data_IF_651922662301
#
_entry.id   IF_651922662301
#
_cell.length_a   1.000
_cell.length_b   1.000
_cell.length_c   1.000
_cell.angle_alpha   90.00
_cell.angle_beta   90.00
_cell.angle_gamma   90.00
#
_symmetry.space_group_name_H-M   'P 1'
#
loop_
_entity.id
_entity.type
_entity.pdbx_description
1 polymer ?
#
# COMPACT_ATOMS: atom_id res chain seq x y z
N UNK A 1 -8.95 13.17 -3.67
CA UNK A 1 -8.11 11.73 -3.33
C UNK A 1 -6.39 12.22 -3.89
N UNK A 2 -6.18 11.78 -4.98
CA UNK A 2 -4.81 12.29 -5.38
C UNK A 2 -4.45 13.51 -4.43
N UNK A 3 -4.68 14.67 -4.63
CA UNK A 3 -4.66 15.72 -3.54
C UNK A 3 -3.98 15.49 -2.32
N UNK A 4 -4.92 15.05 -2.13
CA UNK A 4 -4.94 14.33 -0.07
C UNK A 4 -3.62 13.28 -0.46
N UNK A 5 -3.22 12.07 -0.97
CA UNK A 5 -2.25 11.47 -1.38
C UNK A 5 -0.80 12.15 -1.55
N UNK A 6 -0.72 13.53 -2.41
CA UNK A 6 -0.06 13.93 -3.01
C UNK A 6 0.40 14.68 -1.57
N UNK A 7 -0.07 15.40 -0.52
CA UNK A 7 0.16 16.25 0.92
C UNK A 7 0.53 15.18 1.92
N UNK A 8 0.99 13.88 1.67
CA UNK A 8 1.45 13.20 2.80
C UNK A 8 2.75 13.35 2.11
N UNK A 9 3.68 13.40 3.58
CA UNK A 9 5.00 13.62 3.50
C UNK A 9 5.52 12.15 4.37
N UNK A 10 6.98 11.67 4.21
CA UNK A 10 7.26 10.50 4.43
C UNK A 10 8.07 10.94 6.15
N UNK A 11 8.45 11.45 6.21
CA UNK A 11 8.96 12.12 7.82
C UNK A 11 8.08 12.50 8.93
N UNK A 12 6.30 12.54 8.42
CA UNK A 12 5.71 13.46 9.17
C UNK A 12 5.11 13.00 10.54
N UNK A 13 4.67 13.17 11.40
CA UNK A 13 3.92 12.33 12.59
C UNK A 13 3.20 11.97 12.13
N UNK A 14 2.19 11.90 11.32
CA UNK A 14 1.27 11.09 10.93
C UNK A 14 1.66 9.95 10.71
N UNK A 15 3.28 9.83 9.49
CA UNK A 15 3.32 8.15 9.30
C UNK A 15 4.21 7.80 10.25
N UNK A 16 4.73 8.34 11.36
CA UNK A 16 5.41 7.95 12.43
C UNK A 16 3.41 7.14 13.09
N UNK A 17 3.09 8.25 13.92
CA UNK A 17 2.08 7.38 14.13
C UNK A 17 1.47 5.79 13.32
N UNK A 18 0.83 5.92 12.71
CA UNK A 18 0.44 4.77 11.47
C UNK A 18 2.29 3.63 12.06
N UNK A 19 3.14 3.95 11.66
CA UNK A 19 4.69 3.24 12.36
C UNK A 19 3.91 2.56 13.82
N UNK A 20 3.58 2.85 14.73
CA UNK A 20 3.58 3.40 16.10
C UNK A 20 5.26 3.27 16.54
N UNK A 21 5.90 4.60 16.19
CA UNK A 21 7.22 4.72 16.70
C UNK A 21 6.97 6.27 17.42
N UNK A 22 7.94 6.41 18.11
CA UNK A 22 7.96 7.78 18.58
C UNK A 22 8.81 8.90 17.63
N UNK A 23 8.77 9.99 18.03
CA UNK A 23 9.02 10.87 17.25
C UNK A 23 10.69 11.03 17.48
N UNK A 24 11.21 10.77 18.41
CA UNK A 24 12.97 10.46 18.53
C UNK A 24 13.12 9.41 17.06
N UNK A 25 12.46 8.47 17.11
CA UNK A 25 12.82 7.28 15.80
C UNK A 25 12.65 7.75 14.95
N UNK A 26 14.16 7.31 13.90
CA UNK A 26 13.95 7.62 12.47
C UNK A 26 13.53 6.60 12.17
N UNK A 27 12.29 7.10 10.83
CA UNK A 27 11.71 5.94 9.68
C UNK A 27 12.98 5.77 8.59
N UNK A 28 14.62 5.74 8.89
CA UNK A 28 15.67 5.51 8.18
C UNK A 28 15.75 4.33 8.03
N UNK A 29 15.49 3.38 8.94
CA UNK A 29 15.87 1.95 8.91
C UNK A 29 15.06 1.30 8.27
N UNK A 30 14.00 1.93 7.77
CA UNK A 30 12.70 0.90 6.68
C UNK A 30 13.28 1.09 4.86
N UNK A 31 14.41 2.20 5.01
CA UNK A 31 14.93 2.03 3.44
C UNK A 31 13.63 2.39 2.53
N UNK A 32 12.85 3.41 2.84
CA UNK A 32 11.58 3.68 2.06
C UNK A 32 11.60 4.90 1.43
N UNK A 33 12.59 5.64 2.24
CA UNK A 33 12.56 7.15 1.58
C UNK A 33 12.30 7.74 0.41
N UNK A 34 13.50 6.91 -0.17
CA UNK A 34 13.37 7.64 -2.02
C UNK A 34 12.37 6.74 -2.97
N UNK A 35 12.15 5.66 -2.34
CA UNK A 35 11.08 4.81 -2.95
C UNK A 35 9.67 5.53 -2.91
N UNK A 36 9.50 5.91 -1.52
CA UNK A 36 8.45 6.78 -1.17
C UNK A 36 7.81 8.04 -1.98
N UNK A 37 9.02 8.24 -2.57
CA UNK A 37 8.84 9.95 -3.52
C UNK A 37 8.47 9.75 -4.60
N UNK A 38 9.36 8.10 -5.34
CA UNK A 38 9.07 7.76 -6.48
C UNK A 38 7.21 7.06 -6.44
N UNK A 39 7.35 6.30 -5.84
CA UNK A 39 5.51 6.02 -5.48
C UNK A 39 4.27 6.98 -5.75
N UNK A 40 5.18 8.19 -5.03
CA UNK A 40 4.06 9.24 -4.93
C UNK A 40 3.72 10.21 -6.11
N UNK A 41 5.08 10.03 -7.21
CA UNK A 41 5.18 10.68 -8.36
C UNK A 41 4.22 9.75 -9.29
N UNK A 42 4.21 8.62 -9.13
CA UNK A 42 3.04 7.22 -9.70
C UNK A 42 1.90 7.20 -9.18
N UNK A 43 1.49 7.68 -8.04
CA UNK A 43 0.13 7.31 -7.49
C UNK A 43 -0.66 7.36 -8.32
N UNK A 44 -0.96 8.17 -9.77
CA UNK A 44 -2.62 7.94 -9.70
C UNK A 44 -2.35 7.23 -10.80
N UNK A 45 -1.45 6.09 -11.69
CA UNK A 45 -1.15 5.26 -11.88
C UNK A 45 -1.55 3.71 -11.30
N UNK A 46 -0.43 3.56 -9.94
CA UNK A 46 -0.44 2.52 -9.00
C UNK A 46 -2.29 2.65 -8.94
N UNK A 47 -2.82 3.78 -8.08
CA UNK A 47 -4.17 3.57 -7.32
C UNK A 47 -5.21 3.39 -8.59
N UNK A 48 -5.17 4.01 -9.89
CA UNK A 48 -5.99 3.38 -11.20
C UNK A 48 -5.96 1.57 -11.03
N UNK A 49 -4.94 0.99 -11.12
CA UNK A 49 -5.01 -0.06 -11.16
C UNK A 49 -5.35 -0.92 -9.92
N UNK A 50 -4.97 -0.10 -8.83
CA UNK A 50 -5.25 -1.15 -7.37
C UNK A 50 -7.10 -1.69 -7.61
N UNK A 51 -7.78 -0.11 -7.82
CA UNK A 51 -8.64 0.02 -7.40
C UNK A 51 -9.73 -1.13 -8.77
N UNK A 52 -8.88 -0.88 -9.79
CA UNK A 52 -9.26 -1.51 -11.26
C UNK A 52 -9.61 -3.23 -10.68
N UNK A 53 -8.22 -3.56 -10.20
CA UNK A 53 -8.38 -5.15 -9.35
C UNK A 53 -8.96 -5.61 -8.18
N UNK A 54 -9.19 -4.51 -7.44
CA UNK A 54 -10.17 -4.60 -6.42
C UNK A 54 -11.33 -5.24 -6.49
N UNK A 55 -11.43 -6.67 -6.61
CA UNK A 55 -12.94 -7.47 -6.61
C UNK A 55 -14.17 -6.65 -6.10
N UNK A 56 -14.18 -6.26 -4.92
CA UNK A 56 -15.57 -5.19 -3.96
C UNK A 56 -15.85 -4.38 -4.83
N UNK A 57 -15.09 -3.84 -5.44
CA UNK A 57 -15.12 -2.34 -6.25
C UNK A 57 -15.01 -2.43 -7.59
N UNK A 58 -14.67 -3.85 -8.32
CA UNK A 58 -15.15 -3.81 -9.80
C UNK A 58 -16.66 -4.69 -10.22
N UNK A 59 -17.31 -5.65 -8.97
CA UNK A 59 -18.10 -6.34 -9.06
C UNK A 59 -19.49 -5.48 -8.86
N UNK A 60 -19.26 -3.84 -7.95
CA UNK A 60 -20.06 -3.10 -7.57
C UNK A 60 -20.20 -1.51 -7.93
N UNK A 61 -20.53 -1.37 -9.20
CA UNK A 61 -19.81 0.15 -9.59
C UNK A 61 -21.86 0.96 -9.75
N UNK A 62 -21.04 1.32 -8.47
CA UNK A 62 -22.47 2.38 -8.34
C UNK A 62 -22.06 3.78 -7.02
N UNK A 63 -22.98 5.02 -6.88
CA UNK A 63 -22.20 5.81 -6.44
C UNK A 63 -21.89 6.35 -5.22
N UNK A 64 -22.73 5.04 -4.78
CA UNK A 64 -22.34 4.89 -2.73
C UNK A 64 -21.16 4.33 -2.85
N UNK A 65 -20.82 3.59 -3.08
CA UNK A 65 -19.46 2.78 -2.82
C UNK A 65 -18.17 3.48 -3.89
N UNK A 66 -18.49 4.85 -4.59
CA UNK A 66 -17.56 5.15 -5.12
C UNK A 66 -17.26 6.68 -3.59
N UNK A 67 -18.30 7.11 -3.25
CA UNK A 67 -17.84 7.84 -1.99
C UNK A 67 -17.31 6.80 -1.00
N UNK A 68 -17.91 5.81 -0.56
CA UNK A 68 -17.15 4.91 0.41
C UNK A 68 -15.63 4.89 -0.16
N UNK A 69 -15.32 4.62 -1.13
CA UNK A 69 -13.79 4.54 -1.67
C UNK A 69 -13.11 5.40 -1.41
N UNK A 70 -13.44 6.57 -2.03
CA UNK A 70 -13.19 8.06 -1.85
C UNK A 70 -12.71 8.22 -0.47
N UNK A 71 -13.61 8.18 1.06
CA UNK A 71 -13.60 8.36 1.92
C UNK A 71 -12.30 7.38 2.67
N UNK A 72 -12.77 6.20 2.26
CA UNK A 72 -11.49 5.40 2.81
C UNK A 72 -9.47 5.66 2.37
N UNK A 73 -9.66 5.79 1.22
CA UNK A 73 -8.65 5.96 0.48
C UNK A 73 -7.85 7.43 1.99
N UNK A 74 -9.25 8.59 1.90
CA UNK A 74 -8.54 9.92 2.35
C UNK A 74 -8.58 10.06 3.70
N UNK A 75 -8.80 8.79 4.41
CA UNK A 75 -8.87 8.58 5.96
C UNK A 75 -7.47 7.42 6.48
N UNK A 76 -6.95 6.96 4.85
CA UNK A 76 -5.76 5.49 5.37
C UNK A 76 -5.02 6.21 4.40
N UNK A 77 -4.57 7.46 3.74
CA UNK A 77 -3.65 7.97 2.50
C UNK A 77 -2.46 7.45 3.36
N UNK A 78 -1.95 8.06 4.36
CA UNK A 78 -0.73 7.52 5.04
C UNK A 78 -0.08 5.97 4.93
N UNK A 79 -1.31 5.97 5.73
CA UNK A 79 -0.64 3.60 4.96
C UNK A 79 -1.25 3.02 4.02
N UNK A 80 -1.68 3.58 3.07
CA UNK A 80 -1.84 3.21 1.90
C UNK A 80 -0.55 3.83 0.74
N UNK A 81 -0.14 4.73 1.28
CA UNK A 81 0.85 5.09 0.72
C UNK A 81 2.55 4.70 0.69
N UNK A 82 2.49 4.07 2.44
CA UNK A 82 3.17 3.08 3.05
C UNK A 82 3.19 1.57 2.61
N UNK A 83 1.81 1.01 2.35
CA UNK A 83 2.28 -0.10 1.91
C UNK A 83 2.03 -0.14 0.43
N UNK A 84 1.84 0.47 -0.63
CA UNK A 84 2.10 0.80 -1.65
C UNK A 84 3.97 0.87 -2.44
N UNK A 85 4.23 1.79 -1.10
CA UNK A 85 6.02 1.98 -1.30
C UNK A 85 6.60 0.61 -1.14
N UNK A 86 6.06 0.02 0.11
CA UNK A 86 6.72 -1.17 0.44
C UNK A 86 6.84 -1.91 -0.52
N UNK A 87 5.65 -2.25 -1.12
CA UNK A 87 5.51 -3.30 -2.59
C UNK A 87 6.31 -3.11 -3.54
N UNK A 88 6.29 -1.68 -3.96
CA UNK A 88 7.44 -1.36 -4.66
C UNK A 88 8.70 -0.99 -4.51
N UNK A 89 8.96 -1.02 -3.31
CA UNK A 89 10.71 -1.37 -2.89
C UNK A 89 10.90 -3.00 -3.05
N UNK A 90 10.17 -3.75 -2.17
CA UNK A 90 10.80 -5.40 -2.30
C UNK A 90 9.85 -6.25 -3.04
N UNK A 91 9.05 -6.18 -3.41
CA UNK A 91 8.62 -6.64 -4.58
C UNK A 91 8.28 -6.46 -6.27
N UNK A 92 9.40 -5.60 -6.34
CA UNK A 92 8.88 -4.87 -8.01
C UNK A 92 10.19 -5.66 -8.40
N UNK A 93 10.32 -6.87 -8.31
CA UNK A 93 11.31 -7.49 -9.71
C UNK A 93 10.75 -8.22 -10.48
N UNK A 94 11.06 -8.93 -11.67
CA UNK A 94 10.50 -9.70 -12.44
C UNK A 94 10.84 -10.98 -12.84
N UNK A 95 9.46 -11.70 -12.77
CA UNK A 95 9.46 -12.96 -13.61
C UNK A 95 9.52 -13.08 -15.15
N UNK A 96 10.34 -13.05 -15.72
CA UNK A 96 10.46 -12.48 -17.22
C UNK A 96 9.41 -11.56 -17.51
N UNK A 97 8.02 -11.15 -17.91
CA UNK A 97 7.52 -10.31 -18.32
C UNK A 97 6.79 -9.87 -17.45
N UNK A 98 6.46 -10.29 -16.39
CA UNK A 98 5.10 -10.37 -14.95
C UNK A 98 6.44 -9.64 -13.51
N UNK A 99 5.95 -8.74 -13.02
CA UNK A 99 6.33 -8.11 -11.89
C UNK A 99 5.84 -9.14 -10.78
N UNK A 100 6.69 -9.48 -9.80
CA UNK A 100 5.97 -10.32 -8.48
C UNK A 100 5.02 -9.32 -7.69
N UNK A 101 5.41 -7.86 -7.73
CA UNK A 101 4.21 -6.88 -6.84
C UNK A 101 3.03 -6.79 -7.88
N UNK A 102 2.57 -6.94 -8.91
CA UNK A 102 1.45 -7.15 -9.65
C UNK A 102 0.78 -8.37 -9.21
N UNK A 103 1.23 -9.36 -8.89
CA UNK A 103 0.64 -10.81 -8.72
C UNK A 103 0.45 -10.84 -7.16
N UNK A 104 0.85 -10.11 -6.46
CA UNK A 104 1.08 -10.21 -4.86
C UNK A 104 -0.11 -8.73 -4.44
N UNK A 105 -0.12 -7.81 -5.58
CA UNK A 105 -1.45 -6.58 -5.22
C UNK A 105 -2.69 -6.83 -6.17
N UNK A 106 -2.22 -7.49 -7.31
CA UNK A 106 -3.84 -7.44 -7.93
C UNK A 106 -4.21 -8.56 -8.06
N UNK A 107 -3.86 -9.70 -7.90
CA UNK A 107 -4.17 -10.90 -8.79
C UNK A 107 -4.24 -11.84 -7.01
N UNK A 108 -4.97 -11.70 -6.20
CA UNK A 108 -4.90 -12.49 -4.94
C UNK A 108 -5.71 -13.68 -5.10
N UNK A 109 -6.54 -13.79 -5.99
CA UNK A 109 -7.65 -14.63 -6.37
C UNK A 109 -5.78 -15.93 -7.22
N UNK A 110 -5.22 -15.80 -7.73
CA UNK A 110 -4.27 -16.44 -7.71
C UNK A 110 -3.50 -17.13 -6.83
N UNK A 111 -4.04 -16.71 -5.52
CA UNK A 111 -3.06 -17.76 -4.05
C UNK A 111 -4.80 -17.83 -3.45
N UNK A 112 -5.82 -17.93 -4.23
CA UNK A 112 -7.25 -18.52 -3.51
C UNK A 112 -8.07 -17.12 -2.71
N UNK A 113 -7.32 -16.22 -2.75
CA UNK A 113 -8.08 -15.15 -1.82
C UNK A 113 -8.80 -14.21 -2.96
N UNK A 114 -9.59 -15.04 -3.64
CA UNK A 114 -10.14 -14.15 -4.23
C UNK A 114 -11.76 -13.26 -4.44
N UNK A 115 -11.94 -12.68 -3.05
CA UNK A 115 -12.67 -12.13 -2.40
C UNK A 115 -12.19 -11.22 -1.61
N UNK A 116 -10.79 -10.91 -1.36
CA UNK A 116 -10.14 -10.00 -1.12
C UNK A 116 -10.22 -8.46 -1.76
N UNK A 117 -10.11 -7.51 -0.94
CA UNK A 117 -9.77 -6.21 -1.52
C UNK A 117 -8.53 -6.02 -1.35
N UNK A 118 -8.26 -6.15 -2.49
CA UNK A 118 -6.78 -5.33 -2.75
C UNK A 118 -6.63 -3.97 -2.06
N UNK A 119 -7.41 -3.28 -2.25
CA UNK A 119 -7.08 -2.04 -1.24
C UNK A 119 -6.75 -2.39 0.45
N UNK A 120 -7.59 -3.07 0.49
CA UNK A 120 -7.64 -3.55 2.11
C UNK A 120 -6.35 -3.66 2.33
N UNK A 121 -5.97 -4.79 1.60
CA UNK A 121 -4.47 -5.71 1.67
C UNK A 121 -3.10 -4.22 2.10
N UNK A 122 -3.78 -3.76 0.93
CA UNK A 122 -2.52 -2.26 0.62
C UNK A 122 -2.76 -1.73 2.25
N UNK A 123 -3.74 -0.80 2.17
CA UNK A 123 -3.68 -0.56 3.72
C UNK A 123 -3.41 -1.10 5.26
N UNK A 124 -3.77 -2.52 4.99
CA UNK A 124 -3.23 -3.39 6.19
C UNK A 124 -1.80 -3.31 6.39
N UNK A 125 -0.96 -3.51 4.92
CA UNK A 125 0.03 -3.80 5.11
C UNK A 125 1.05 -2.60 5.28
N UNK A 126 0.20 -1.40 4.94
CA UNK A 126 1.08 0.04 5.64
C UNK A 126 0.29 0.16 7.15
N UNK A 127 -0.48 -0.01 7.56
CA UNK A 127 -1.32 0.11 9.27
C UNK A 127 -0.05 -1.43 10.11
N UNK A 128 0.49 -2.59 9.43
CA UNK A 128 1.26 -3.38 10.17
C UNK A 128 2.25 -3.22 11.48
N UNK A 129 2.83 -1.62 11.15
CA UNK A 129 3.77 -1.22 12.23
C UNK A 129 5.15 -1.19 11.73
N UNK A 130 5.91 -0.42 12.66
CA UNK A 130 7.43 0.17 11.95
C UNK A 130 8.00 -1.78 11.98
N UNK A 131 7.83 -2.57 12.49
CA UNK A 131 8.66 -3.95 12.83
C UNK A 131 8.19 -4.83 11.46
N UNK A 132 7.40 -5.22 11.36
CA UNK A 132 6.52 -5.94 10.72
C UNK A 132 7.09 -4.80 8.76
N UNK A 133 7.47 -3.37 8.75
CA UNK A 133 7.72 -2.26 7.27
C UNK A 133 9.42 -2.84 7.48
N UNK A 134 9.74 -3.09 8.63
CA UNK A 134 11.01 -3.79 8.38
C UNK A 134 12.01 -4.63 7.14
N UNK A 135 13.11 -4.18 6.23
CA UNK A 135 13.58 -4.63 5.31
C UNK A 135 14.03 -6.21 5.89
N UNK A 136 14.45 -6.53 7.21
CA UNK A 136 15.26 -7.79 7.16
C UNK A 136 13.78 -8.68 7.83
N UNK A 137 12.42 -7.86 7.71
CA UNK A 137 11.30 -8.77 8.30
C UNK A 137 10.26 -9.36 6.95
N UNK A 138 10.87 -8.78 5.66
CA UNK A 138 9.78 -8.91 4.41
C UNK A 138 9.62 -10.32 3.90
N UNK A 139 10.47 -11.75 4.58
CA UNK A 139 10.05 -12.95 4.77
C UNK A 139 8.84 -13.12 5.29
N UNK A 140 8.73 -12.71 6.86
CA UNK A 140 7.90 -12.79 7.53
C UNK A 140 6.68 -12.14 7.34
N UNK A 141 7.00 -10.51 7.05
CA UNK A 141 5.51 -10.06 6.31
C UNK A 141 4.76 -10.23 5.73
N UNK A 142 5.57 -11.62 4.37
CA UNK A 142 4.49 -12.09 3.56
C UNK A 142 3.89 -13.58 3.87
N UNK A 143 4.36 -13.67 4.74
CA UNK A 143 3.72 -15.15 5.45
C UNK A 143 2.94 -14.78 6.32
N UNK A 144 2.86 -13.49 6.60
CA UNK A 144 1.31 -12.90 7.62
C UNK A 144 0.50 -12.16 7.03
N UNK A 145 1.09 -11.12 6.20
CA UNK A 145 -0.13 -10.23 5.52
C UNK A 145 0.01 -10.15 4.30
N UNK A 146 0.57 -10.92 2.95
CA UNK A 146 0.77 -10.96 1.83
C UNK A 146 -0.10 -12.51 1.36
#
# INVERSE_FOLDING_TARGET
VLTDLNSVQYDSNAIKKILDISDKVKNTELYLDEQFVKTKANIKDTLSKLLSADAAIAENSNSIIDNYVIQKIKQNKEALLLGLTYLERWYNFKYGETKAKDLVMYHLDFFGKSNSSALDNVIQLGKSGFNNLLAKNNVITYNVLL
#
